data_IF_458654952144
#
_entry.id   IF_458654952144
#
_cell.length_a   1.000
_cell.length_b   1.000
_cell.length_c   1.000
_cell.angle_alpha   90.00
_cell.angle_beta   90.00
_cell.angle_gamma   90.00
#
_symmetry.space_group_name_H-M   'P 1'
#
loop_
_entity.id
_entity.type
_entity.pdbx_description
1 polymer ?
#
# COMPACT_ATOMS: atom_id res chain seq x y z
N UNK A 1 8.18 -52.91 -6.39
CA UNK A 1 9.26 -51.38 -5.91
C UNK A 1 8.26 -50.39 -5.21
N UNK A 2 8.13 -49.88 -4.58
CA UNK A 2 7.51 -48.95 -3.22
C UNK A 2 7.89 -47.30 -3.59
N UNK A 3 7.54 -46.77 -3.99
CA UNK A 3 8.07 -45.18 -4.16
C UNK A 3 7.94 -44.94 -2.88
N UNK A 4 9.01 -44.36 -2.08
CA UNK A 4 8.81 -43.71 -1.00
C UNK A 4 8.70 -42.04 -1.28
N UNK A 5 7.19 -41.22 -0.76
CA UNK A 5 7.44 -39.85 -1.50
C UNK A 5 7.93 -39.51 0.58
N UNK A 6 8.81 -39.05 0.07
CA UNK A 6 9.49 -38.44 1.20
C UNK A 6 9.54 -36.88 0.93
N UNK A 7 8.10 -36.18 0.81
CA UNK A 7 8.06 -34.77 0.94
C UNK A 7 8.47 -34.01 2.52
N UNK A 8 9.46 -34.18 2.39
CA UNK A 8 9.40 -33.46 4.28
C UNK A 8 9.07 -32.18 3.77
N UNK A 9 7.74 -31.24 4.21
CA UNK A 9 7.51 -30.19 4.10
C UNK A 9 8.53 -29.81 5.47
N UNK A 10 9.27 -28.70 5.83
CA UNK A 10 9.29 -28.26 6.72
C UNK A 10 8.37 -26.96 7.18
N UNK A 11 7.21 -27.67 7.70
CA UNK A 11 5.90 -26.45 7.99
C UNK A 11 6.76 -26.14 8.95
N UNK A 12 8.16 -25.54 9.96
CA UNK A 12 8.35 -24.90 10.57
C UNK A 12 9.33 -23.66 10.22
N UNK A 13 9.60 -24.01 9.15
CA UNK A 13 10.56 -23.14 7.99
C UNK A 13 9.76 -21.98 7.63
N UNK A 14 8.58 -22.49 7.54
CA UNK A 14 7.44 -21.72 6.54
C UNK A 14 6.79 -20.67 7.48
N UNK A 15 6.34 -21.65 8.91
CA UNK A 15 5.47 -20.75 10.26
C UNK A 15 6.57 -19.44 10.29
N UNK A 16 8.12 -19.91 10.05
CA UNK A 16 8.72 -19.08 11.17
C UNK A 16 9.48 -17.86 10.04
N UNK A 17 9.27 -17.90 8.44
CA UNK A 17 9.54 -16.71 7.31
C UNK A 17 7.78 -16.23 7.59
N UNK A 18 6.66 -16.71 7.82
CA UNK A 18 5.42 -15.80 7.84
C UNK A 18 5.15 -15.28 9.63
N UNK A 19 6.12 -15.63 10.81
CA UNK A 19 5.81 -14.56 11.36
C UNK A 19 7.39 -13.56 11.25
N UNK A 20 8.34 -13.90 10.66
CA UNK A 20 8.94 -12.62 10.61
C UNK A 20 8.73 -11.63 9.38
N UNK A 21 8.22 -11.88 8.63
CA UNK A 21 7.26 -10.97 7.50
C UNK A 21 6.28 -10.63 8.48
N UNK A 22 5.65 -10.64 8.97
CA UNK A 22 4.59 -10.13 10.01
C UNK A 22 5.05 -8.83 10.75
N UNK A 23 6.21 -9.25 11.57
CA UNK A 23 7.06 -8.20 12.10
C UNK A 23 7.84 -7.04 11.59
N UNK A 24 8.05 -7.27 10.09
CA UNK A 24 8.74 -6.55 9.36
C UNK A 24 7.23 -5.61 8.46
N UNK A 25 6.46 -6.45 8.56
CA UNK A 25 5.14 -5.27 7.63
C UNK A 25 4.54 -4.15 8.35
N UNK A 26 4.35 -3.60 7.00
CA UNK A 26 3.33 -2.23 7.98
C UNK A 26 2.05 -2.50 6.96
N UNK A 27 0.93 -2.43 7.32
CA UNK A 27 -0.54 -2.54 6.56
C UNK A 27 -1.07 -1.29 5.92
N UNK A 28 -1.05 -1.06 4.69
CA UNK A 28 -1.31 0.26 4.31
C UNK A 28 -3.15 -0.15 3.62
N UNK A 29 -3.73 0.89 4.35
CA UNK A 29 -5.41 0.95 3.76
C UNK A 29 -5.25 2.09 2.99
N UNK A 30 -5.38 1.61 1.38
CA UNK A 30 -5.83 2.43 0.22
C UNK A 30 -7.35 2.51 0.20
N UNK A 31 -8.11 4.31 -0.09
CA UNK A 31 -9.62 3.96 -0.69
C UNK A 31 -9.21 4.05 -2.07
N UNK A 32 -9.79 3.21 -2.66
CA UNK A 32 -10.37 3.50 -4.04
C UNK A 32 -11.63 4.49 -4.53
N UNK A 33 -11.51 4.92 -5.41
CA UNK A 33 -12.21 5.53 -6.40
C UNK A 33 -13.85 5.56 -6.40
N UNK A 34 -14.26 3.88 -6.13
CA UNK A 34 -15.10 3.65 -6.16
C UNK A 34 -15.93 3.19 -4.64
N UNK A 35 -15.08 4.16 -3.90
CA UNK A 35 -15.59 3.99 -2.51
C UNK A 35 -15.11 2.82 -1.55
N UNK A 36 -14.41 1.73 -2.23
CA UNK A 36 -13.97 1.02 -1.61
C UNK A 36 -12.46 0.99 -1.02
N UNK A 37 -12.52 0.18 -0.17
CA UNK A 37 -11.27 0.00 1.23
C UNK A 37 -9.97 -1.14 0.47
N UNK A 38 -9.23 -1.27 0.71
CA UNK A 38 -8.05 -2.42 0.16
C UNK A 38 -6.93 -2.13 1.30
N UNK A 39 -6.37 -3.51 2.13
CA UNK A 39 -5.47 -3.68 2.65
C UNK A 39 -4.36 -4.17 2.22
N UNK A 40 -2.93 -3.63 1.79
CA UNK A 40 -1.80 -4.32 1.67
C UNK A 40 -1.39 -4.15 2.82
N UNK A 41 -0.37 -5.34 2.60
CA UNK A 41 0.66 -5.53 3.12
C UNK A 41 2.46 -5.69 2.70
N UNK A 42 2.74 -4.68 3.10
CA UNK A 42 3.74 -4.15 2.38
C UNK A 42 5.45 -4.10 3.66
N UNK A 43 6.38 -4.79 3.44
CA UNK A 43 7.47 -4.39 4.44
C UNK A 43 7.96 -2.98 4.33
N UNK A 44 7.88 -2.90 5.96
CA UNK A 44 8.61 -1.48 6.77
C UNK A 44 9.66 -0.59 5.76
N UNK A 45 10.45 -1.02 5.14
CA UNK A 45 11.49 -0.38 4.05
C UNK A 45 11.04 -0.28 2.83
N UNK A 46 9.93 -0.81 2.50
CA UNK A 46 9.41 -0.49 1.12
C UNK A 46 9.15 1.25 1.02
N UNK A 47 9.37 1.24 -0.46
CA UNK A 47 9.12 2.62 -0.96
C UNK A 47 7.51 2.83 -1.48
N UNK A 48 7.30 4.10 -1.80
CA UNK A 48 6.53 4.31 -2.59
C UNK A 48 5.62 3.39 -4.27
N UNK A 49 6.69 3.34 -4.53
CA UNK A 49 6.69 2.54 -5.48
C UNK A 49 5.64 1.42 -5.39
N UNK A 50 6.43 0.63 -4.91
CA UNK A 50 6.29 -0.78 -4.58
C UNK A 50 4.64 -0.54 -3.83
N UNK A 51 4.35 0.15 -3.06
CA UNK A 51 2.90 0.66 -2.78
C UNK A 51 1.79 0.60 -4.02
N UNK A 52 2.36 1.70 -4.94
CA UNK A 52 1.77 1.99 -6.32
C UNK A 52 1.73 0.56 -7.03
N UNK A 53 2.98 -0.03 -6.84
CA UNK A 53 2.89 -1.09 -7.55
C UNK A 53 1.80 -2.30 -7.79
N UNK A 54 1.63 -2.53 -6.58
CA UNK A 54 0.44 -3.21 -5.87
C UNK A 54 -1.22 -2.66 -5.97
N UNK A 55 -1.15 -1.59 -6.24
CA UNK A 55 -2.67 -1.11 -5.99
C UNK A 55 -2.84 -1.05 -7.66
N UNK A 56 -1.74 -0.91 -8.75
CA UNK A 56 -2.13 -0.83 -10.02
C UNK A 56 -2.34 -1.81 -10.39
N UNK A 57 -1.47 -2.83 -10.01
CA UNK A 57 -1.96 -4.59 -10.27
C UNK A 57 -3.17 -5.07 -9.89
N UNK A 58 -3.49 -4.57 -8.71
CA UNK A 58 -4.34 -4.60 -8.34
C UNK A 58 -6.35 -4.43 -9.07
N UNK A 59 -6.08 -3.25 -9.16
CA UNK A 59 -7.11 -2.09 -10.62
C UNK A 59 -7.01 -2.76 -11.45
N UNK A 60 -5.76 -3.48 -11.95
CA UNK A 60 -5.50 -3.76 -13.67
C UNK A 60 -5.37 -2.77 -14.51
N UNK A 61 -4.59 -1.29 -13.62
CA UNK A 61 -4.52 -0.16 -14.41
C UNK A 61 -3.44 -0.37 -15.64
N UNK A 62 -3.87 -0.59 -16.83
CA UNK A 62 -2.64 -0.34 -17.76
C UNK A 62 -2.13 1.29 -18.10
N UNK A 63 -2.82 2.55 -17.68
CA UNK A 63 -2.19 3.67 -17.85
C UNK A 63 -1.52 4.20 -16.45
N UNK A 64 -0.96 3.49 -15.99
CA UNK A 64 0.00 3.60 -14.51
C UNK A 64 0.74 5.60 -14.48
N UNK A 65 0.78 5.97 -15.16
CA UNK A 65 1.37 7.20 -15.39
C UNK A 65 0.32 8.42 -14.96
N UNK A 66 -1.02 8.19 -15.32
CA UNK A 66 -1.40 9.04 -14.63
C UNK A 66 -2.17 9.10 -13.45
N UNK A 67 -1.63 8.07 -13.10
CA UNK A 67 -2.47 7.43 -11.35
C UNK A 67 -1.34 7.67 -10.55
N UNK A 68 -2.10 8.57 -9.30
CA UNK A 68 -0.82 8.12 -8.03
C UNK A 68 -1.57 8.10 -6.84
N UNK A 69 -0.81 8.03 -5.60
CA UNK A 69 -1.59 8.00 -3.79
C UNK A 69 -1.30 8.96 -3.21
N UNK A 70 -2.67 9.68 -2.75
CA UNK A 70 -2.22 10.74 -1.89
C UNK A 70 -2.36 9.91 -0.26
N UNK A 71 -1.97 11.17 0.67
CA UNK A 71 -1.98 10.92 2.10
C UNK A 71 -2.71 12.21 2.47
N UNK A 72 -3.15 11.80 3.79
CA UNK A 72 -3.99 13.25 4.41
C UNK A 72 -2.52 13.11 5.71
N UNK A 73 -2.19 14.15 6.55
CA UNK A 73 -1.20 14.22 7.41
C UNK A 73 -2.22 15.38 8.48
N UNK A 74 -2.26 15.08 9.54
CA UNK A 74 -3.29 15.65 10.85
C UNK A 74 -2.73 16.12 11.74
N UNK A 75 -1.61 17.10 11.50
CA UNK A 75 -0.38 17.50 12.45
C UNK A 75 -0.30 18.83 12.16
N UNK A 76 -1.33 19.56 11.25
CA UNK A 76 -1.09 21.26 11.26
C UNK A 76 -2.24 21.94 12.35
N UNK A 77 -2.01 23.24 12.59
CA UNK A 77 -2.93 24.15 13.27
C UNK A 77 -3.65 24.31 12.01
N UNK A 78 -3.34 24.51 11.02
CA UNK A 78 -4.09 25.05 9.60
C UNK A 78 -5.15 24.04 8.76
N UNK A 79 -5.11 22.79 9.84
CA UNK A 79 -6.40 22.13 8.88
C UNK A 79 -5.39 20.52 8.72
N UNK A 80 -6.19 19.16 7.58
CA UNK A 80 -5.69 18.60 7.22
C UNK A 80 -5.03 18.53 5.91
N UNK A 81 -3.64 18.30 5.58
CA UNK A 81 -2.72 18.37 4.56
C UNK A 81 -2.33 17.36 3.68
N UNK A 82 -3.15 17.31 2.39
CA UNK A 82 -2.99 16.61 1.98
C UNK A 82 -1.52 16.47 0.43
N UNK A 83 -1.06 15.20 0.44
CA UNK A 83 0.15 15.04 -0.04
C UNK A 83 0.64 13.93 -0.50
N UNK A 84 1.24 13.87 -2.08
CA UNK A 84 1.48 12.79 -2.81
C UNK A 84 2.41 12.49 -2.46
N UNK A 85 2.16 10.68 -2.37
CA UNK A 85 3.24 9.53 -2.52
C UNK A 85 4.32 10.08 -3.29
N UNK A 86 5.57 9.92 -2.85
CA UNK A 86 6.66 9.65 -3.42
C UNK A 86 7.45 8.47 -3.28
N UNK A 87 7.00 8.31 -4.79
CA UNK A 87 7.25 6.90 -5.05
C UNK A 87 9.07 6.30 -5.09
N UNK A 88 10.24 7.25 -4.55
CA UNK A 88 11.49 7.18 -4.62
C UNK A 88 11.63 6.87 -3.06
N UNK A 89 10.47 7.23 -2.00
CA UNK A 89 11.05 7.87 -0.95
C UNK A 89 10.39 6.73 -0.47
N UNK A 90 10.65 5.80 1.02
CA UNK A 90 10.11 5.14 2.17
C UNK A 90 8.74 5.51 2.61
N UNK A 91 7.85 4.35 2.58
CA UNK A 91 6.29 4.70 2.79
C UNK A 91 6.20 5.40 4.10
N UNK A 92 6.74 4.65 5.39
CA UNK A 92 6.78 5.01 6.50
C UNK A 92 7.67 6.21 6.96
N UNK A 93 8.45 6.81 6.36
CA UNK A 93 9.12 8.35 6.65
C UNK A 93 8.07 9.70 5.85
N UNK A 94 7.20 9.03 4.27
CA UNK A 94 6.32 9.77 4.74
C UNK A 94 4.98 10.14 5.47
N UNK A 95 4.37 8.62 5.47
CA UNK A 95 3.51 9.00 6.59
C UNK A 95 3.52 8.55 8.04
N UNK A 96 4.50 9.62 8.49
CA UNK A 96 4.80 9.76 10.13
C UNK A 96 3.68 10.11 10.59
N UNK A 97 2.92 9.01 11.34
CA UNK A 97 1.61 9.69 11.95
C UNK A 97 0.28 8.73 11.91
N UNK A 98 -0.86 9.21 12.21
CA UNK A 98 -2.08 8.28 12.45
C UNK A 98 -2.64 9.05 11.26
N UNK A 99 -2.36 8.12 10.23
CA UNK A 99 -2.58 8.53 8.78
C UNK A 99 -3.16 7.58 7.74
N UNK A 100 -4.73 8.71 7.11
CA UNK A 100 -5.00 7.71 6.08
C UNK A 100 -4.69 8.08 4.74
N UNK A 101 -4.26 6.92 3.54
CA UNK A 101 -3.42 6.91 2.43
C UNK A 101 -4.91 6.90 2.04
N UNK A 102 -4.97 7.71 0.92
CA UNK A 102 -6.13 7.91 0.12
C UNK A 102 -5.77 8.29 -1.61
N UNK A 103 -6.54 7.47 -2.49
CA UNK A 103 -6.38 7.59 -3.90
C UNK A 103 -6.77 9.03 -4.28
N UNK A 104 -5.85 9.60 -5.48
CA UNK A 104 -6.43 10.42 -5.88
C UNK A 104 -5.75 10.54 -6.93
N UNK A 105 -6.70 11.03 -8.31
CA UNK A 105 -6.15 11.20 -9.44
C UNK A 105 -5.69 12.44 -9.88
N UNK A 106 -4.18 12.41 -10.67
CA UNK A 106 -3.56 13.53 -11.18
C UNK A 106 -4.37 14.46 -12.20
N UNK A 107 -5.34 15.45 -11.23
CA UNK A 107 -5.83 16.27 -12.07
C UNK A 107 -5.23 17.46 -13.08
N UNK A 108 -4.51 17.28 -14.21
CA UNK A 108 -4.50 17.32 -15.50
C UNK A 108 -4.90 17.21 -16.44
N UNK A 109 -5.31 15.82 -16.71
CA UNK A 109 -5.51 14.71 -17.79
C UNK A 109 -6.97 14.24 -16.66
N UNK A 110 -8.27 14.75 -17.01
CA UNK A 110 -9.48 13.80 -17.14
C UNK A 110 -9.42 12.83 -15.58
N UNK A 111 -10.79 13.73 -15.07
CA UNK A 111 -11.77 12.98 -14.10
C UNK A 111 -11.37 13.22 -12.31
N UNK A 112 -12.11 14.11 -12.01
CA UNK A 112 -11.59 14.67 -10.27
C UNK A 112 -12.76 14.11 -9.49
N UNK A 113 -12.75 12.91 -8.63
CA UNK A 113 -13.02 12.95 -7.19
C UNK A 113 -12.22 12.95 -6.42
N UNK A 114 -13.20 13.39 -4.99
CA UNK A 114 -13.05 13.66 -4.07
C UNK A 114 -13.20 12.99 -2.81
N UNK A 115 -11.86 12.09 -1.96
CA UNK A 115 -12.57 11.50 -0.90
C UNK A 115 -12.85 12.19 0.97
N UNK A 116 -13.64 11.57 1.12
CA UNK A 116 -13.98 12.36 2.92
C UNK A 116 -13.89 11.18 3.68
N UNK A 117 -13.60 11.38 4.49
CA UNK A 117 -13.62 10.12 5.92
C UNK A 117 -13.83 10.93 7.48
N UNK A 118 -15.16 10.14 8.14
CA UNK A 118 -15.12 10.96 9.30
C UNK A 118 -13.89 10.19 10.31
#
# INVERSE_FOLDING_TARGET
>A
MTLKFSGTYNVEAAEQVDRSVYQNSITCNIWLLDSTAVAFRVDKRCIGQALLDLTFDYLELLERDFFGLVFTIFESEEGNLIKWLDPTRRIKKQCKGKKFITYQTNHSLLRRFSVKSF
#
